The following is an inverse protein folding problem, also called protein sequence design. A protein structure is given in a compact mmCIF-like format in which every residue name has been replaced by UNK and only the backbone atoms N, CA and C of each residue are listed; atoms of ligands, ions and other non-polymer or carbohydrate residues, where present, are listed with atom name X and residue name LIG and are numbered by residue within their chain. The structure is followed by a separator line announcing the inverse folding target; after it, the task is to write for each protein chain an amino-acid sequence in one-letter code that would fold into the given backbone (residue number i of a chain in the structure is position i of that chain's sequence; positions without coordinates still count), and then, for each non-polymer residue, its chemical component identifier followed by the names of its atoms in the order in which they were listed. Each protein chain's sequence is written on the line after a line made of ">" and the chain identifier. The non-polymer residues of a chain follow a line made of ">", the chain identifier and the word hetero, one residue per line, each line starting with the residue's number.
data_IF_803411939071
#
_entry.id   IF_803411939071
#
_cell.length_a   1.000
_cell.length_b   1.000
_cell.length_c   1.000
_cell.angle_alpha   90.00
_cell.angle_beta   90.00
_cell.angle_gamma   90.00
#
_symmetry.space_group_name_H-M   'P 1'
#
loop_
_entity.id
_entity.type
_entity.pdbx_description
1 polymer ?
#
# COMPACT_ATOMS: atom_id res chain seq x y z
N UNK A 1 14.37 5.15 2.81
CA UNK A 1 13.14 4.52 2.00
C UNK A 1 12.98 2.64 2.07
N UNK A 2 14.07 1.97 2.65
CA UNK A 2 13.52 0.66 3.04
C UNK A 2 13.10 0.59 4.31
N UNK A 3 14.15 1.35 5.10
CA UNK A 3 13.31 0.81 6.70
C UNK A 3 12.10 1.44 7.02
N UNK A 4 11.80 2.25 6.26
CA UNK A 4 10.59 2.89 6.65
C UNK A 4 9.32 1.93 5.71
N UNK A 5 9.69 0.65 4.60
CA UNK A 5 8.85 -0.33 4.12
C UNK A 5 8.60 -0.98 4.99
N UNK A 6 9.93 -1.51 5.67
CA UNK A 6 9.88 -3.00 6.25
C UNK A 6 9.10 -3.04 7.16
N UNK A 7 8.77 -2.04 8.04
CA UNK A 7 7.67 -2.59 9.49
C UNK A 7 6.69 -2.46 8.84
N UNK A 8 6.15 -1.93 8.13
CA UNK A 8 4.39 -2.06 7.75
C UNK A 8 4.34 -3.02 6.51
N UNK A 9 5.06 -3.69 6.08
CA UNK A 9 5.58 -4.86 5.07
C UNK A 9 5.85 -6.12 6.36
N UNK A 10 6.29 -6.20 7.39
CA UNK A 10 6.14 -7.16 7.89
C UNK A 10 5.17 -7.00 9.23
N UNK A 11 4.46 -6.33 9.29
CA UNK A 11 2.95 -6.42 9.51
C UNK A 11 1.98 -7.05 9.25
N UNK A 12 1.75 -6.76 7.35
CA UNK A 12 0.93 -7.68 6.35
C UNK A 12 1.49 -9.33 6.32
N UNK A 13 2.76 -9.51 6.68
CA UNK A 13 3.14 -10.78 6.56
C UNK A 13 2.92 -11.40 7.96
N UNK A 14 2.80 -10.83 9.12
CA UNK A 14 2.83 -11.12 10.32
C UNK A 14 1.22 -11.98 10.59
N UNK A 15 0.22 -11.16 9.86
CA UNK A 15 -1.07 -11.33 9.83
C UNK A 15 -1.69 -12.08 8.85
N UNK A 16 -0.99 -12.30 8.03
CA UNK A 16 -1.00 -13.80 7.18
C UNK A 16 -0.07 -14.63 7.79
N UNK A 17 0.69 -15.00 8.90
CA UNK A 17 0.57 -15.78 9.45
C UNK A 17 -0.08 -15.99 10.89
N UNK A 18 -0.68 -15.36 11.31
CA UNK A 18 -1.55 -15.67 12.91
C UNK A 18 -3.01 -16.07 11.97
N UNK A 19 -3.51 -15.73 10.71
CA UNK A 19 -4.60 -16.44 10.64
C UNK A 19 -4.22 -17.88 10.23
N UNK A 20 -3.33 -18.34 9.12
CA UNK A 20 -3.06 -19.45 9.09
C UNK A 20 -2.89 -20.12 10.08
N UNK A 21 -2.12 -19.39 11.66
CA UNK A 21 -2.34 -20.52 12.37
C UNK A 21 -3.19 -21.10 12.99
N UNK A 22 -3.99 -19.78 13.27
CA UNK A 22 -5.59 -20.37 14.08
C UNK A 22 -6.09 -21.18 12.87
N UNK A 23 -6.52 -21.15 11.86
CA UNK A 23 -6.85 -21.99 11.12
C UNK A 23 -6.45 -23.34 11.07
N UNK A 24 -5.35 -23.46 11.30
CA UNK A 24 -4.76 -25.21 11.58
C UNK A 24 -4.77 -25.40 13.37
N UNK A 25 -5.25 -24.24 14.22
CA UNK A 25 -5.76 -25.26 15.37
C UNK A 25 -7.03 -25.65 15.27
N UNK A 26 -8.10 -24.10 14.68
CA UNK A 26 -9.24 -24.94 14.19
C UNK A 26 -9.60 -26.02 13.58
N UNK A 27 -9.00 -26.56 12.42
CA UNK A 27 -8.38 -27.46 12.44
C UNK A 27 -8.50 -29.03 12.66
N UNK A 28 -7.34 -28.70 13.79
CA UNK A 28 -6.54 -29.48 14.66
C UNK A 28 -7.65 -30.12 15.89
N UNK A 29 -8.35 -29.11 16.04
CA UNK A 29 -9.51 -29.13 17.32
C UNK A 29 -10.77 -29.93 16.44
N UNK A 30 -11.02 -29.98 15.16
CA UNK A 30 -12.22 -31.02 14.67
C UNK A 30 -11.62 -32.09 14.28
N UNK A 31 -10.74 -32.70 14.22
CA UNK A 31 -9.94 -33.89 13.69
C UNK A 31 -8.86 -34.30 14.84
N UNK A 32 -8.81 -34.85 15.67
CA UNK A 32 -7.81 -35.87 16.08
C UNK A 32 -7.91 -37.12 15.06
N UNK A 33 -6.56 -37.06 14.92
CA UNK A 33 -6.08 -37.61 13.83
C UNK A 33 -6.36 -37.75 12.03
N UNK A 34 -5.34 -37.04 11.84
CA UNK A 34 -4.51 -37.35 10.63
C UNK A 34 -3.37 -36.37 10.18
N UNK A 35 -1.87 -37.53 11.05
CA UNK A 35 -0.83 -36.68 10.51
C UNK A 35 -0.64 -36.99 8.70
N UNK A 36 -0.72 -36.18 8.22
CA UNK A 36 -0.07 -36.25 6.76
C UNK A 36 1.03 -35.50 6.24
N UNK A 37 2.20 -35.88 6.78
CA UNK A 37 3.38 -34.98 6.25
C UNK A 37 3.34 -35.53 4.97
N UNK A 38 2.75 -34.38 4.18
CA UNK A 38 3.04 -33.49 2.80
C UNK A 38 3.58 -32.72 2.65
N UNK A 39 5.15 -32.57 2.59
CA UNK A 39 5.80 -32.05 2.36
C UNK A 39 5.31 -31.75 0.72
N UNK A 40 4.29 -30.40 1.29
CA UNK A 40 4.42 -29.63 -0.23
C UNK A 40 5.29 -28.71 -0.60
N UNK A 41 5.81 -28.75 -1.86
CA UNK A 41 7.06 -27.55 -2.16
C UNK A 41 6.47 -26.53 -2.89
N UNK A 42 5.57 -25.89 -1.48
CA UNK A 42 4.67 -24.31 -2.12
C UNK A 42 6.26 -23.70 -1.83
N UNK A 43 6.11 -22.97 -3.22
CA UNK A 43 6.66 -21.81 -3.03
C UNK A 43 6.95 -20.90 -1.94
N UNK A 44 8.41 -20.23 -1.82
CA UNK A 44 8.72 -19.94 -1.03
C UNK A 44 7.75 -18.58 -0.26
N UNK A 45 7.02 -17.80 -1.30
CA UNK A 45 5.79 -17.03 -0.98
C UNK A 45 4.94 -17.56 -0.10
N UNK A 46 4.55 -18.84 -0.81
CA UNK A 46 3.44 -19.44 0.06
C UNK A 46 3.67 -19.85 1.26
N UNK A 47 5.01 -20.03 1.34
CA UNK A 47 5.23 -20.00 2.75
C UNK A 47 5.52 -19.07 3.88
N UNK A 48 5.58 -17.95 3.52
CA UNK A 48 5.50 -16.96 4.28
C UNK A 48 4.42 -15.92 4.64
N UNK A 49 3.61 -15.89 3.39
CA UNK A 49 2.28 -15.46 3.27
C UNK A 49 1.15 -16.33 3.40
N UNK A 50 0.12 -16.47 4.11
CA UNK A 50 -0.66 -17.27 3.99
C UNK A 50 -1.98 -16.44 3.28
N UNK A 51 -2.41 -17.68 2.31
CA UNK A 51 -3.39 -17.23 1.31
C UNK A 51 -4.20 -15.83 1.28
N UNK A 52 -4.35 -15.86 2.88
CA UNK A 52 -5.17 -14.17 2.83
C UNK A 52 -4.06 -13.07 3.25
N UNK A 53 -3.20 -13.39 3.76
CA UNK A 53 -1.72 -11.96 3.42
C UNK A 53 -1.60 -11.71 1.81
N UNK A 54 -1.51 -12.81 1.36
CA UNK A 54 -0.80 -12.45 -0.34
C UNK A 54 -1.87 -11.94 -0.95
N UNK A 55 -3.20 -12.25 -0.85
CA UNK A 55 -4.14 -11.21 -1.39
C UNK A 55 -4.75 -9.91 -1.25
N UNK A 56 -4.40 -9.56 0.14
CA UNK A 56 -4.70 -8.15 0.52
C UNK A 56 -3.03 -7.95 0.21
N UNK A 57 -2.00 -7.99 0.11
CA UNK A 57 -0.25 -7.58 -0.02
C UNK A 57 -0.69 -7.05 -1.65
N UNK A 58 -0.85 -8.07 -2.47
CA UNK A 58 -1.18 -7.59 -4.13
C UNK A 58 -2.17 -6.71 -4.53
N UNK A 59 -3.44 -6.57 -3.35
CA UNK A 59 -4.04 -5.53 -3.74
C UNK A 59 -3.63 -3.94 -2.99
N UNK A 60 -2.63 -4.36 -1.94
CA UNK A 60 -2.20 -2.93 -1.49
C UNK A 60 -0.76 -2.74 -2.55
N UNK A 61 0.10 -3.69 -3.01
CA UNK A 61 1.02 -3.56 -3.94
C UNK A 61 0.39 -2.45 -5.07
N UNK A 62 -1.18 -2.96 -5.86
CA UNK A 62 -1.70 -2.40 -6.84
C UNK A 62 -1.84 -1.09 -7.07
N UNK A 63 -2.51 -0.63 -5.11
CA UNK A 63 -2.98 0.54 -4.99
C UNK A 63 -1.46 1.22 -4.97
N UNK A 64 -0.70 1.11 -4.27
CA UNK A 64 0.74 1.42 -4.11
C UNK A 64 1.26 2.06 -5.91
N UNK A 65 1.19 1.14 -6.55
CA UNK A 65 2.46 0.97 -7.56
C UNK A 65 1.49 1.93 -8.81
N UNK A 66 0.09 1.94 -8.87
CA UNK A 66 -0.76 3.23 -9.11
C UNK A 66 -0.21 4.54 -8.71
N UNK A 67 -0.81 4.62 -7.66
CA UNK A 67 -0.43 5.90 -7.14
C UNK A 67 1.28 6.54 -7.64
N UNK A 68 2.12 5.81 -7.19
CA UNK A 68 3.27 5.85 -7.98
C UNK A 68 3.69 6.58 -8.86
N UNK A 69 3.15 5.72 -10.48
CA UNK A 69 2.58 5.84 -11.31
C UNK A 69 1.87 7.29 -11.82
N UNK A 70 0.96 7.26 -11.39
CA UNK A 70 0.09 8.52 -11.44
C UNK A 70 0.78 9.68 -11.08
N UNK A 71 1.72 9.87 -9.80
CA UNK A 71 2.36 10.92 -8.66
C UNK A 71 3.46 11.44 -10.05
N UNK A 72 4.25 10.10 -10.38
CA UNK A 72 5.44 10.48 -11.34
C UNK A 72 5.01 11.00 -12.55
N UNK A 73 3.56 10.67 -13.48
CA UNK A 73 3.95 11.13 -14.32
C UNK A 73 2.70 12.67 -14.48
N UNK A 74 2.41 12.91 -13.30
CA UNK A 74 1.68 14.02 -12.97
C UNK A 74 2.88 15.09 -12.62
N UNK A 75 3.68 14.75 -11.94
CA UNK A 75 5.35 15.44 -11.74
C UNK A 75 6.32 15.87 -12.69
N UNK A 76 5.98 15.40 -13.77
CA UNK A 76 6.57 14.98 -14.93
C UNK A 76 6.55 16.32 -16.28
N UNK A 77 4.68 16.26 -16.06
CA UNK A 77 4.20 16.98 -16.84
C UNK A 77 4.69 18.51 -16.33
N UNK A 78 4.78 18.71 -15.13
CA UNK A 78 4.62 20.32 -14.79
C UNK A 78 3.81 21.19 -13.90
N UNK A 79 3.34 22.19 -13.54
CA UNK A 79 2.79 22.72 -13.35
C UNK A 79 2.24 23.93 -14.23
N UNK A 80 1.07 23.71 -14.78
CA UNK A 80 0.21 24.66 -15.45
C UNK A 80 0.43 25.76 -14.96
N UNK A 81 0.06 26.43 -14.11
CA UNK A 81 0.19 27.69 -13.61
C UNK A 81 1.26 28.66 -13.49
N UNK A 82 2.47 27.54 -13.57
CA UNK A 82 3.60 28.18 -13.46
C UNK A 82 4.46 28.29 -14.71
N UNK A 83 3.59 27.33 -15.48
CA UNK A 83 4.24 28.13 -17.19
C UNK A 83 3.08 29.38 -17.65
N UNK A 84 1.59 29.63 -17.03
CA UNK A 84 1.05 30.52 -17.76
C UNK A 84 2.01 31.79 -16.57
N UNK A 85 2.81 31.70 -15.72
CA UNK A 85 3.39 32.71 -14.90
C UNK A 85 5.16 33.15 -15.73
N UNK A 86 4.81 32.48 -16.85
CA UNK A 86 6.29 32.46 -17.78
C UNK A 86 7.01 31.73 -17.68
N UNK A 87 7.35 30.59 -16.45
CA UNK A 87 8.53 30.07 -16.08
C UNK A 87 8.85 28.67 -16.97
N UNK A 88 10.01 28.46 -17.22
CA UNK A 88 10.09 27.27 -18.15
C UNK A 88 9.92 26.38 -17.16
N UNK A 89 9.11 25.43 -17.82
CA UNK A 89 8.77 24.12 -17.02
C UNK A 89 9.56 22.72 -18.07
N UNK A 90 10.73 23.08 -18.61
CA UNK A 90 11.31 22.09 -19.16
C UNK A 90 12.13 20.86 -18.72
N UNK A 91 11.89 20.95 -17.68
CA UNK A 91 12.52 19.32 -16.41
C UNK A 91 10.85 19.06 -15.81
N UNK A 92 10.10 19.44 -15.97
CA UNK A 92 8.50 19.45 -14.83
C UNK A 92 8.65 20.22 -14.02
N UNK A 93 7.72 19.28 -13.12
CA UNK A 93 7.85 20.72 -11.63
C UNK A 93 9.14 20.09 -10.67
N UNK A 94 9.93 21.09 -10.93
CA UNK A 94 10.61 21.39 -9.66
C UNK A 94 10.73 22.35 -8.67
N UNK A 95 9.54 22.76 -8.58
CA UNK A 95 9.06 23.72 -7.46
C UNK A 95 8.98 22.97 -6.04
N UNK A 96 9.49 23.48 -4.78
CA UNK A 96 9.84 22.41 -3.44
C UNK A 96 10.74 21.46 -3.36
N UNK A 97 11.17 20.89 -4.86
CA UNK A 97 11.96 19.84 -4.69
C UNK A 97 13.21 20.59 -4.96
N UNK A 98 14.18 19.31 -4.08
CA UNK A 98 15.63 19.59 -4.58
C UNK A 98 16.24 19.02 -6.35
N UNK A 99 17.22 19.65 -6.59
CA UNK A 99 17.74 19.11 -7.73
C UNK A 99 18.81 17.82 -8.04
N UNK A 100 19.32 17.84 -6.68
CA UNK A 100 19.98 16.67 -6.53
C UNK A 100 19.48 14.90 -6.17
N UNK A 101 17.82 15.26 -5.65
CA UNK A 101 17.24 13.81 -5.90
C UNK A 101 16.30 14.11 -7.19
N UNK A 102 15.95 15.36 -8.21
CA UNK A 102 15.55 15.08 -9.23
C UNK A 102 13.44 14.57 -9.04
N UNK A 103 12.61 14.26 -9.97
CA UNK A 103 11.34 14.56 -9.76
C UNK A 103 11.01 12.95 -9.64
N UNK A 104 11.64 11.80 -10.07
CA UNK A 104 11.61 10.75 -9.93
C UNK A 104 11.41 10.30 -8.53
N UNK A 105 12.76 10.55 -7.67
CA UNK A 105 13.37 10.12 -6.69
C UNK A 105 12.12 10.99 -5.69
N UNK A 106 11.57 12.18 -5.98
CA UNK A 106 10.97 13.20 -4.78
C UNK A 106 9.32 12.16 -5.16
N UNK A 107 8.82 12.29 -6.36
CA UNK A 107 7.98 11.14 -6.47
C UNK A 107 7.53 10.03 -5.91
N UNK A 108 8.79 9.24 -5.57
CA UNK A 108 8.55 8.11 -5.08
C UNK A 108 8.66 7.89 -3.69
N UNK A 109 9.57 9.15 -3.06
CA UNK A 109 9.72 9.81 -1.84
C UNK A 109 8.36 9.71 -1.10
N UNK A 110 7.71 10.51 -1.66
CA UNK A 110 6.12 11.41 -1.58
C UNK A 110 5.21 10.02 -1.23
N UNK A 111 4.95 9.18 -2.26
CA UNK A 111 4.35 7.92 -2.24
C UNK A 111 4.51 7.17 -1.34
N UNK A 112 5.60 7.09 -1.29
CA UNK A 112 5.82 5.87 0.43
C UNK A 112 6.21 6.54 1.78
N UNK A 113 5.99 7.90 1.85
CA UNK A 113 5.54 8.54 3.54
C UNK A 113 4.38 8.47 3.47
N UNK A 114 3.90 8.97 2.97
CA UNK A 114 2.15 9.02 2.81
C UNK A 114 1.49 7.30 2.72
N UNK A 115 1.80 6.43 2.03
CA UNK A 115 1.20 4.71 1.63
C UNK A 115 2.18 4.46 3.66
N UNK A 116 3.17 4.65 3.90
CA UNK A 116 3.78 4.19 5.41
C UNK A 116 3.37 4.86 6.67
N UNK A 117 2.54 5.77 6.35
CA UNK A 117 2.21 6.20 7.58
C UNK A 117 3.72 7.38 8.34
N UNK A 118 4.55 7.52 7.51
CA UNK A 118 5.68 7.95 8.32
C UNK A 118 5.95 8.93 8.87
N UNK A 119 5.54 10.13 7.35
CA UNK A 119 4.91 11.60 8.13
C UNK A 119 6.64 12.51 7.45
N UNK A 120 7.72 11.79 7.26
CA UNK A 120 8.88 12.56 6.50
C UNK A 120 9.01 13.10 5.67
N UNK A 121 9.28 13.99 5.15
CA UNK A 121 9.37 14.64 3.53
C UNK A 121 10.84 14.67 3.16
N UNK A 122 10.57 14.82 2.02
CA UNK A 122 12.31 15.43 1.01
C UNK A 122 11.95 16.42 0.20
N UNK A 123 10.49 16.89 -0.14
CA UNK A 123 10.13 17.98 -0.74
C UNK A 123 8.53 18.25 0.04
N UNK A 124 8.50 19.36 -0.44
CA UNK A 124 7.39 20.18 0.19
C UNK A 124 5.99 19.56 -0.90
N UNK A 125 5.07 18.98 0.14
CA UNK A 125 3.85 19.12 -0.41
C UNK A 125 2.48 19.52 -0.86
N UNK A 126 2.35 20.62 -0.55
CA UNK A 126 2.63 22.27 -0.93
C UNK A 126 2.27 22.35 -2.50
N UNK A 127 3.28 22.20 -2.75
CA UNK A 127 3.79 22.87 -4.16
C UNK A 127 4.10 21.57 -5.02
N UNK A 128 3.05 20.58 -4.98
CA UNK A 128 2.54 19.19 -5.56
C UNK A 128 2.13 19.69 -6.54
N UNK A 129 1.81 18.98 -7.80
CA UNK A 129 1.24 19.44 -8.69
C UNK A 129 -0.44 18.90 -8.36
N UNK A 130 -1.70 19.19 -8.90
CA UNK A 130 -3.04 19.28 -8.50
C UNK A 130 -3.07 17.72 -8.43
N UNK A 131 -3.04 16.78 -9.54
CA UNK A 131 -2.91 15.47 -9.49
C UNK A 131 -2.09 15.13 -8.93
N UNK A 132 -0.33 15.01 -8.53
CA UNK A 132 0.45 15.00 -7.82
C UNK A 132 0.17 14.49 -6.22
N UNK A 133 -0.59 16.03 -6.16
CA UNK A 133 -0.80 16.42 -4.42
C UNK A 133 -2.45 15.39 -4.12
N UNK A 134 -2.96 14.82 -5.14
CA UNK A 134 -4.18 13.71 -4.45
C UNK A 134 -3.48 12.62 -4.08
N UNK A 135 -2.70 11.91 -4.52
CA UNK A 135 -1.83 10.95 -4.39
C UNK A 135 -1.84 10.86 -2.86
N UNK A 136 -1.05 11.47 -2.57
CA UNK A 136 -1.08 12.06 -0.74
C UNK A 136 -1.89 11.59 0.03
N UNK A 137 -2.81 12.99 -0.48
CA UNK A 137 -4.15 13.45 0.17
C UNK A 137 -4.94 11.50 0.00
N UNK A 138 -5.12 11.02 -0.77
CA UNK A 138 -5.78 9.47 -1.13
C UNK A 138 -4.83 8.11 -0.13
N UNK A 139 -3.73 8.30 -0.28
CA UNK A 139 -3.09 7.61 0.75
C UNK A 139 -3.46 8.20 2.02
N UNK A 140 -3.41 9.59 2.22
CA UNK A 140 -3.41 9.37 4.10
C UNK A 140 -5.20 9.43 4.56
N UNK A 141 -6.42 9.90 3.38
CA UNK A 141 -7.06 9.06 3.96
C UNK A 141 -7.57 7.93 3.76
N UNK A 142 -7.46 6.96 3.03
CA UNK A 142 -7.42 5.50 2.65
C UNK A 142 -6.60 4.90 4.19
N UNK A 143 -5.19 5.52 4.62
CA UNK A 143 -4.55 5.03 5.71
C UNK A 143 -4.40 3.28 5.62
N UNK A 144 -4.53 2.66 4.87
CA UNK A 144 -4.60 1.05 4.86
C UNK A 144 -3.38 0.87 3.73
N UNK A 145 -2.24 1.48 2.91
CA UNK A 145 -2.03 0.92 1.93
C UNK A 145 -0.98 0.32 2.69
N UNK A 146 -0.65 -1.03 3.11
CA UNK A 146 0.62 -1.54 3.73
C UNK A 146 0.65 -1.72 5.24
N UNK A 147 -0.63 -1.08 5.43
CA UNK A 147 -0.91 -1.59 7.04
C UNK A 147 -0.87 -0.14 7.93
N UNK A 148 0.20 0.89 7.19
CA UNK A 148 0.74 2.28 7.61
C UNK A 148 1.65 1.91 9.21
N UNK A 149 1.12 2.65 9.99
CA UNK A 149 1.51 2.80 11.42
C UNK A 149 0.94 3.22 12.00
N UNK A 150 0.15 2.16 13.36
CA UNK A 150 -0.95 2.73 14.37
C UNK A 150 -2.03 1.82 13.55
N UNK A 151 -3.38 2.62 13.80
CA UNK A 151 -4.76 2.33 12.80
C UNK A 151 -4.60 1.91 11.69
N UNK A 152 -3.29 1.84 10.94
CA UNK A 152 -3.71 1.20 9.42
C UNK A 152 -4.19 -0.13 9.12
N UNK A 153 -3.25 -1.22 9.77
CA UNK A 153 -3.40 -2.29 9.96
C UNK A 153 -5.06 -2.75 10.28
N UNK A 154 -5.67 -2.02 11.63
CA UNK A 154 -7.01 -2.08 11.86
C UNK A 154 -8.24 -1.44 10.73
N UNK A 155 -8.03 -0.73 10.05
CA UNK A 155 -8.55 0.01 9.14
C UNK A 155 -8.42 -1.15 7.85
N UNK A 156 -7.78 -1.72 7.12
CA UNK A 156 -7.45 -2.80 6.61
C UNK A 156 -8.47 -3.87 6.93
N UNK A 157 -8.13 -4.21 8.10
CA UNK A 157 -9.56 -5.34 8.45
C UNK A 157 -10.68 -5.24 8.31
N UNK A 158 -10.91 -4.28 9.16
CA UNK A 158 -12.31 -2.96 8.25
C UNK A 158 -12.68 -2.86 7.14
N UNK A 159 -11.77 -2.98 6.31
CA UNK A 159 -12.62 -2.37 4.79
C UNK A 159 -12.73 -3.61 4.08
N UNK A 160 -11.60 -5.22 4.63
CA UNK A 160 -11.58 -6.62 4.11
C UNK A 160 -12.83 -7.22 4.66
N UNK A 161 -13.44 -6.76 6.16
CA UNK A 161 -14.42 -6.66 6.37
C UNK A 161 -15.85 -6.51 5.55
N UNK A 162 -16.06 -4.99 5.12
CA UNK A 162 -16.93 -4.65 4.46
C UNK A 162 -16.91 -5.21 2.62
N UNK A 163 -15.76 -5.02 2.43
CA UNK A 163 -15.62 -5.61 1.10
C UNK A 163 -16.33 -7.36 0.96
N UNK A 164 -15.94 -8.10 2.05
CA UNK A 164 -16.69 -9.24 2.29
C UNK A 164 -18.39 -9.24 2.32
N UNK A 165 -18.82 -7.96 3.19
CA UNK A 165 -19.96 -7.91 3.16
C UNK A 165 -20.68 -7.59 2.04
N UNK A 166 -20.31 -6.28 1.54
CA UNK A 166 -20.87 -5.98 0.00
C UNK A 166 -20.93 -6.98 -0.70
N UNK A 167 -19.75 -8.07 -1.21
CA UNK A 167 -20.22 -8.94 -1.90
C UNK A 167 -20.81 -9.97 -1.76
N UNK A 168 -21.39 -10.19 0.06
CA UNK A 168 -22.22 -11.39 0.02
C UNK A 168 -23.57 -10.54 -0.63
N UNK A 169 -23.79 -9.20 0.07
CA UNK A 169 -25.09 -8.18 -0.28
C UNK A 169 -25.14 -8.78 -2.01
N UNK A 170 -24.24 -8.35 -2.96
CA UNK A 170 -24.34 -8.44 -4.17
C UNK A 170 -24.90 -9.94 -4.71
N UNK A 171 -24.16 -11.22 -3.88
CA UNK A 171 -24.38 -12.78 -4.37
C UNK A 171 -25.85 -13.15 -4.28
N UNK A 172 -26.55 -12.13 -3.12
CA UNK A 172 -27.68 -12.77 -3.00
C UNK A 172 -27.69 -13.76 -1.88
N UNK A 173 -26.64 -13.85 -0.76
CA UNK A 173 -26.60 -14.76 0.00
C UNK A 173 -26.33 -14.01 1.45
N UNK A 174 -27.49 -13.81 1.99
CA UNK A 174 -27.42 -13.33 3.48
C UNK A 174 -26.80 -14.32 4.18
N UNK A 175 -25.94 -13.80 4.93
CA UNK A 175 -24.91 -15.14 6.11
C UNK A 175 -25.55 -15.34 7.00
#
# INVERSE_FOLDING_TARGET
>A
LYSMMLLPGACVITFGKMVRDRKCEAQAGSTAFTVRSGVDSRSFTARFFGREGRTIFAAMSILFVIGLGVCFWAESQGNPALAEAGLSQSMGSMEGKEVRFGIAQSAMFTTTTTSFTTGTVNNMHDTLTPLGGMIPLLHMMLNVVFGGKGVGLMNMIMYAILAVFICGLMIGRTP
#
